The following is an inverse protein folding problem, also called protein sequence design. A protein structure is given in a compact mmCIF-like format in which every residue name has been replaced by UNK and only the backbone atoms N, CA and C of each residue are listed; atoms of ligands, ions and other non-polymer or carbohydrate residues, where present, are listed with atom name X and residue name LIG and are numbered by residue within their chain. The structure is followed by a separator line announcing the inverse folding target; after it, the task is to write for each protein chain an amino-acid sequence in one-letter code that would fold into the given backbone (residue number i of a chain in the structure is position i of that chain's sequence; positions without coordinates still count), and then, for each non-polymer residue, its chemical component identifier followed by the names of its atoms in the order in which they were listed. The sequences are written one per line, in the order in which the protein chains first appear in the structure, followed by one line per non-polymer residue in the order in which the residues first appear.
data_IF_863470192473
#
_entry.id   IF_863470192473
#
_cell.length_a   1.000
_cell.length_b   1.000
_cell.length_c   1.000
_cell.angle_alpha   90.00
_cell.angle_beta   90.00
_cell.angle_gamma   90.00
#
_symmetry.space_group_name_H-M   'P 1'
#
loop_
_entity.id
_entity.type
_entity.pdbx_description
1 polymer ?
#
# COMPACT_ATOMS: atom_id res chain seq x y z
N UNK A 1 -23.34 -13.36 -10.85
CA UNK A 1 -24.70 -12.81 -10.19
C UNK A 1 -24.07 -11.39 -9.36
N UNK A 2 -23.09 -11.40 -8.39
CA UNK A 2 -22.57 -10.79 -7.66
C UNK A 2 -22.53 -8.68 -7.86
N UNK A 3 -22.26 -8.82 -8.97
CA UNK A 3 -21.75 -7.97 -10.04
C UNK A 3 -23.23 -7.22 -10.42
N UNK A 4 -24.95 -7.28 -10.01
CA UNK A 4 -25.44 -6.86 -10.85
C UNK A 4 -26.32 -6.25 -9.25
N UNK A 5 -25.63 -6.50 -7.87
CA UNK A 5 -26.40 -6.06 -6.62
C UNK A 5 -25.50 -4.90 -6.41
N UNK A 6 -24.00 -4.84 -7.01
CA UNK A 6 -23.30 -3.67 -6.26
C UNK A 6 -23.86 -2.32 -6.90
N UNK A 7 -24.02 -1.76 -5.14
CA UNK A 7 -24.95 -0.60 -5.97
C UNK A 7 -23.98 0.51 -6.59
N UNK A 8 -24.04 1.55 -7.43
CA UNK A 8 -23.94 2.62 -8.64
C UNK A 8 -22.88 3.61 -7.50
N UNK A 9 -23.50 4.12 -5.99
CA UNK A 9 -23.50 5.01 -5.06
C UNK A 9 -22.41 4.45 -3.92
N UNK A 10 -21.89 5.43 -3.13
CA UNK A 10 -21.61 4.72 -2.20
C UNK A 10 -22.50 4.88 -1.06
N UNK A 11 -23.63 3.79 -0.66
CA UNK A 11 -25.19 3.89 0.34
C UNK A 11 -24.61 3.36 1.28
N UNK A 12 -24.89 3.61 2.52
CA UNK A 12 -24.73 3.44 4.01
C UNK A 12 -24.91 1.48 4.10
N UNK A 13 -25.59 1.08 3.51
CA UNK A 13 -25.81 -0.66 3.12
C UNK A 13 -24.18 -1.17 2.67
N UNK A 14 -23.51 -0.70 2.07
CA UNK A 14 -22.11 -1.06 1.21
C UNK A 14 -21.44 -0.94 2.83
N UNK A 15 -21.60 0.40 3.34
CA UNK A 15 -20.59 0.42 4.38
C UNK A 15 -20.48 -0.54 5.18
N UNK A 16 -22.00 -0.89 5.58
CA UNK A 16 -22.16 -1.91 6.95
C UNK A 16 -21.82 -3.08 6.38
N UNK A 17 -21.95 -3.66 4.73
CA UNK A 17 -21.48 -5.23 4.29
C UNK A 17 -20.16 -4.68 4.56
N UNK A 18 -19.80 -3.95 4.07
CA UNK A 18 -17.75 -3.77 4.20
C UNK A 18 -17.27 -4.01 5.52
N UNK A 19 -17.95 -3.17 6.31
CA UNK A 19 -17.39 -3.29 7.90
C UNK A 19 -17.71 -4.75 8.60
N UNK A 20 -18.59 -5.51 8.11
CA UNK A 20 -18.89 -6.78 8.72
C UNK A 20 -18.13 -7.75 8.22
N UNK A 21 -17.84 -7.73 6.71
CA UNK A 21 -16.95 -8.75 6.05
C UNK A 21 -15.86 -9.03 6.13
N UNK A 22 -15.26 -7.52 5.97
CA UNK A 22 -13.65 -7.18 5.89
C UNK A 22 -12.63 -8.27 7.47
N UNK A 23 -13.31 -7.70 8.89
CA UNK A 23 -13.36 -9.06 9.91
C UNK A 23 -12.34 -10.45 9.36
N UNK A 24 -13.41 -10.57 8.21
CA UNK A 24 -13.29 -12.30 7.93
C UNK A 24 -12.15 -12.44 7.13
N UNK A 25 -11.30 -11.45 6.88
CA UNK A 25 -10.03 -12.23 6.49
C UNK A 25 -8.96 -12.39 7.22
N UNK A 26 -9.08 -12.53 8.97
CA UNK A 26 -8.51 -12.89 9.88
C UNK A 26 -8.98 -14.48 9.98
N UNK A 27 -10.43 -14.54 9.06
CA UNK A 27 -11.11 -16.18 9.37
C UNK A 27 -9.75 -17.48 9.61
N UNK A 28 -10.03 -18.17 10.45
CA UNK A 28 -9.21 -19.66 9.89
C UNK A 28 -9.62 -20.79 8.95
N UNK A 29 -10.57 -20.63 8.52
CA UNK A 29 -10.92 -21.26 6.99
C UNK A 29 -10.90 -20.36 5.94
N UNK A 30 -9.84 -20.73 4.59
CA UNK A 30 -9.59 -20.52 3.38
C UNK A 30 -10.61 -20.29 2.50
N UNK A 31 -11.86 -20.77 2.37
CA UNK A 31 -12.67 -20.45 1.31
C UNK A 31 -13.15 -19.56 1.95
N UNK A 32 -13.55 -18.95 2.83
CA UNK A 32 -13.99 -17.82 3.56
C UNK A 32 -13.44 -16.61 3.18
N UNK A 33 -11.77 -16.27 3.46
CA UNK A 33 -10.52 -15.65 2.77
C UNK A 33 -11.07 -15.77 1.41
N UNK A 34 -10.93 -16.46 0.94
CA UNK A 34 -11.61 -16.82 -0.66
C UNK A 34 -12.62 -15.86 -1.62
N UNK A 35 -13.39 -15.94 -0.44
CA UNK A 35 -15.33 -15.72 -0.54
C UNK A 35 -15.09 -14.00 -0.54
N UNK A 36 -14.45 -13.71 0.53
CA UNK A 36 -14.47 -12.35 0.93
C UNK A 36 -13.62 -11.87 -0.25
N UNK A 37 -12.09 -12.28 -0.40
CA UNK A 37 -11.58 -11.30 -1.64
C UNK A 37 -12.54 -11.25 -3.03
N UNK A 38 -13.23 -12.45 -3.28
CA UNK A 38 -13.93 -12.59 -4.44
C UNK A 38 -15.21 -11.35 -4.44
N UNK A 39 -15.95 -11.10 -3.12
CA UNK A 39 -16.89 -10.16 -2.98
C UNK A 39 -16.23 -8.76 -2.71
N UNK A 40 -14.64 -8.74 -2.04
CA UNK A 40 -14.44 -7.32 -2.23
C UNK A 40 -13.93 -6.73 -3.82
N UNK A 41 -13.16 -7.91 -5.17
CA UNK A 41 -13.11 -7.56 -6.04
C UNK A 41 -14.28 -7.22 -6.75
N UNK A 42 -15.70 -7.88 -6.39
CA UNK A 42 -17.05 -7.33 -7.21
C UNK A 42 -17.34 -6.08 -6.67
N UNK A 43 -17.47 -5.99 -5.72
CA UNK A 43 -17.84 -4.38 -4.55
C UNK A 43 -16.84 -3.06 -5.21
N UNK A 44 -15.67 -3.52 -5.53
CA UNK A 44 -14.18 -2.12 -5.33
C UNK A 44 -13.92 -2.23 -6.68
N UNK A 45 -13.85 -3.59 -7.36
CA UNK A 45 -12.89 -3.17 -8.71
C UNK A 45 -13.76 -2.15 -9.73
N UNK A 46 -12.53 -1.50 -10.20
CA UNK A 46 -13.00 0.00 -10.81
C UNK A 46 -13.54 1.15 -10.28
N UNK A 47 -13.42 1.11 -9.24
CA UNK A 47 -14.37 1.97 -8.19
C UNK A 47 -13.52 2.22 -6.92
N UNK A 48 -12.40 3.51 -7.47
CA UNK A 48 -11.43 4.11 -6.22
C UNK A 48 -11.77 4.79 -5.55
N UNK A 49 -12.95 5.12 -5.75
CA UNK A 49 -13.85 6.63 -4.44
C UNK A 49 -14.23 5.52 -3.56
N UNK A 50 -15.08 4.68 -3.76
CA UNK A 50 -15.57 3.53 -2.67
C UNK A 50 -14.32 3.45 -2.20
N UNK A 51 -13.20 2.55 -2.27
CA UNK A 51 -12.24 1.76 -1.60
C UNK A 51 -11.82 3.03 -1.15
N UNK A 52 -11.50 4.13 -0.90
CA UNK A 52 -11.11 6.10 -0.47
C UNK A 52 -11.67 6.15 0.84
N UNK A 53 -13.39 5.95 0.91
CA UNK A 53 -14.26 6.05 1.89
C UNK A 53 -14.14 4.91 2.72
N UNK A 54 -13.42 3.81 2.56
CA UNK A 54 -13.26 2.85 3.82
C UNK A 54 -11.62 2.53 3.96
N UNK A 55 -10.84 3.06 3.27
CA UNK A 55 -9.32 2.88 3.13
C UNK A 55 -8.56 2.97 4.62
N UNK A 56 -9.31 3.36 5.43
CA UNK A 56 -8.28 3.53 6.87
C UNK A 56 -9.13 2.42 7.71
N UNK A 57 -10.31 1.83 7.43
CA UNK A 57 -10.75 0.72 7.70
C UNK A 57 -10.17 -0.58 7.57
N UNK A 58 -10.13 -0.53 5.93
CA UNK A 58 -9.22 -1.82 5.29
C UNK A 58 -7.95 -1.70 5.66
N UNK A 59 -6.82 -0.36 5.79
CA UNK A 59 -5.72 -0.47 6.09
C UNK A 59 -5.70 -1.05 7.80
N UNK A 60 -6.26 -0.81 8.36
CA UNK A 60 -6.59 -1.51 9.86
C UNK A 60 -6.42 -3.07 9.94
N UNK A 61 -7.50 -3.70 9.09
CA UNK A 61 -7.98 -5.12 9.07
C UNK A 61 -6.92 -5.87 8.38
N UNK A 62 -5.55 -5.15 7.27
CA UNK A 62 -5.19 -5.59 6.30
C UNK A 62 -3.65 -5.70 7.30
N UNK A 63 -3.55 -4.96 8.40
CA UNK A 63 -2.57 -4.55 8.83
C UNK A 63 -2.56 -5.51 9.84
N UNK A 64 -3.58 -6.09 10.81
CA UNK A 64 -3.80 -7.26 11.53
C UNK A 64 -3.48 -8.65 10.89
N UNK A 65 -4.35 -8.64 9.35
CA UNK A 65 -3.99 -9.81 8.97
C UNK A 65 -2.62 -10.42 8.35
N UNK A 66 -1.85 -9.28 7.87
CA UNK A 66 -0.04 -9.08 7.87
C UNK A 66 0.76 -9.87 9.57
N UNK A 67 -0.08 -9.33 10.46
CA UNK A 67 0.43 -9.40 11.78
C UNK A 67 0.01 -10.67 12.26
N UNK A 68 -0.71 -11.19 11.35
CA UNK A 68 -1.53 -12.88 12.18
C UNK A 68 -0.27 -13.97 12.24
N UNK A 69 -0.83 -14.97 13.65
CA UNK A 69 0.05 -16.10 13.64
C UNK A 69 -0.01 -17.24 12.66
N UNK A 70 -1.39 -16.91 11.76
CA UNK A 70 -1.16 -18.61 10.76
C UNK A 70 -0.53 -17.46 9.23
N UNK A 71 0.09 -18.55 8.73
CA UNK A 71 1.06 -17.85 7.69
C UNK A 71 0.01 -17.66 6.27
N UNK A 72 -0.94 -18.45 6.22
CA UNK A 72 -1.93 -18.50 4.93
C UNK A 72 -2.89 -17.61 5.45
N UNK A 73 -2.97 -16.90 6.02
CA UNK A 73 -3.99 -15.29 6.73
C UNK A 73 -2.85 -14.64 6.16
N UNK A 74 -1.44 -14.28 6.75
CA UNK A 74 -0.53 -13.52 6.26
C UNK A 74 -0.53 -13.55 4.54
N UNK A 75 -0.01 -14.45 4.24
CA UNK A 75 -0.69 -14.74 2.89
C UNK A 75 -1.42 -13.74 1.60
N UNK A 76 -2.71 -14.98 2.50
CA UNK A 76 -3.57 -13.79 1.69
C UNK A 76 -4.12 -12.40 1.76
N UNK A 77 -3.67 -12.17 3.00
CA UNK A 77 -4.04 -10.42 3.37
C UNK A 77 -2.86 -9.53 2.43
N UNK A 78 -1.71 -9.78 2.25
CA UNK A 78 -0.33 -9.71 1.33
C UNK A 78 -1.22 -9.19 0.04
N UNK A 79 -1.90 -10.77 -0.54
CA UNK A 79 -2.26 -11.07 -1.74
C UNK A 79 -3.63 -9.72 -2.12
N UNK A 80 -4.46 -9.72 -0.90
CA UNK A 80 -5.57 -8.76 -1.24
C UNK A 80 -4.90 -7.22 -1.01
N UNK A 81 -3.56 -6.82 -0.30
CA UNK A 81 -2.93 -5.67 -0.01
C UNK A 81 -2.29 -5.35 -1.54
N UNK A 82 -2.16 -6.25 -2.22
CA UNK A 82 -1.12 -6.28 -3.75
C UNK A 82 -2.55 -5.40 -4.45
N UNK A 83 -3.43 -6.29 -4.25
CA UNK A 83 -4.52 -5.73 -5.13
C UNK A 83 -5.69 -4.61 -4.95
N UNK A 84 -5.50 -4.35 -3.99
CA UNK A 84 -6.28 -2.66 -3.16
C UNK A 84 -5.13 -1.62 -4.04
N UNK A 85 -3.80 -1.96 -3.36
CA UNK A 85 -2.64 -1.30 -4.12
C UNK A 85 -2.57 -0.65 -5.58
N UNK A 86 -3.01 -1.89 -6.37
CA UNK A 86 -3.54 -1.59 -8.03
C UNK A 86 -4.61 -1.05 -8.00
N UNK A 87 -5.85 -0.62 -7.20
CA UNK A 87 -6.64 0.16 -7.27
C UNK A 87 -6.92 1.10 -7.11
N UNK A 88 -6.43 1.40 -5.77
CA UNK A 88 -6.27 2.42 -5.10
C UNK A 88 -4.85 3.12 -4.38
N UNK A 89 -3.64 2.69 -5.19
CA UNK A 89 -2.68 3.11 -4.15
C UNK A 89 -2.00 4.54 -3.34
N UNK A 90 -2.67 5.51 -4.22
CA UNK A 90 -2.67 6.41 -3.63
C UNK A 90 -3.06 6.85 -2.49
N UNK A 91 -4.20 6.03 -2.01
CA UNK A 91 -5.24 6.12 -0.74
C UNK A 91 -4.98 5.82 0.05
N UNK A 92 -4.85 4.06 -0.11
CA UNK A 92 -3.96 3.33 0.72
C UNK A 92 -2.27 3.79 1.43
N UNK A 93 -1.53 4.23 0.72
CA UNK A 93 -0.02 4.91 0.64
C UNK A 93 -0.47 5.75 1.76
N UNK A 94 -1.28 6.70 1.40
CA UNK A 94 -1.45 7.86 1.92
C UNK A 94 -1.87 7.49 3.75
N UNK A 95 -2.53 6.69 3.82
CA UNK A 95 -2.84 6.39 5.44
C UNK A 95 -2.36 4.83 6.18
N UNK A 96 -1.68 4.09 5.34
CA UNK A 96 -0.99 3.23 5.52
C UNK A 96 0.62 2.74 5.50
N UNK A 97 1.11 3.79 5.22
CA UNK A 97 2.72 3.80 4.77
C UNK A 97 3.79 3.68 5.65
N UNK A 98 3.39 4.34 6.65
CA UNK A 98 4.70 4.03 7.67
C UNK A 98 4.14 2.52 8.55
N UNK A 99 2.75 2.10 8.92
CA UNK A 99 2.55 1.38 9.24
C UNK A 99 2.87 -0.22 8.81
N UNK A 100 2.78 -0.25 7.46
CA UNK A 100 3.30 -0.95 6.66
C UNK A 100 4.49 -1.76 6.03
N UNK A 101 5.02 -0.24 6.46
CA UNK A 101 6.66 -0.89 6.12
C UNK A 101 7.53 -0.65 7.67
N UNK A 102 7.10 -0.70 8.29
CA UNK A 102 7.04 -1.15 9.91
C UNK A 102 7.05 -2.60 9.80
N UNK A 103 5.54 -3.27 9.68
CA UNK A 103 5.09 -4.54 9.06
C UNK A 103 5.41 -5.15 8.20
N UNK A 104 6.29 -4.93 7.42
CA UNK A 104 7.07 -5.34 6.59
C UNK A 104 8.47 -5.73 6.83
N UNK A 105 9.48 -4.72 7.71
CA UNK A 105 10.12 -4.72 8.40
C UNK A 105 10.58 -5.46 8.97
N UNK A 106 9.34 -6.14 9.63
CA UNK A 106 8.98 -7.26 11.09
C UNK A 106 9.08 -8.44 9.94
N UNK A 107 8.24 -8.37 9.19
CA UNK A 107 7.63 -9.67 8.35
C UNK A 107 8.75 -10.01 7.27
N UNK A 108 9.44 -9.87 6.68
CA UNK A 108 10.49 -9.91 6.34
C UNK A 108 12.18 -10.28 7.20
N UNK A 109 12.02 -9.57 7.79
CA UNK A 109 12.97 -10.07 8.74
C UNK A 109 14.38 -8.83 9.06
N UNK A 110 13.87 -7.69 8.57
CA UNK A 110 14.95 -6.66 8.09
C UNK A 110 14.79 -5.49 9.38
N UNK A 111 14.25 -5.64 10.65
CA UNK A 111 13.99 -4.79 11.48
C UNK A 111 14.69 -5.19 13.09
N UNK A 112 15.50 -4.04 13.04
CA UNK A 112 16.68 -4.46 14.56
C UNK A 112 16.14 -3.85 15.55
N UNK A 113 16.07 -4.42 16.92
CA UNK A 113 16.28 -5.88 17.01
C UNK A 113 15.32 -7.28 16.78
N UNK A 114 15.76 -8.23 15.91
CA UNK A 114 15.09 -8.95 15.38
C UNK A 114 14.35 -9.66 16.25
N UNK A 115 13.31 -9.75 16.75
CA UNK A 115 11.96 -10.16 17.09
C UNK A 115 11.34 -10.99 15.95
N UNK A 116 11.62 -12.16 15.21
CA UNK A 116 11.23 -12.87 14.06
C UNK A 116 9.88 -13.32 14.35
N UNK A 117 9.13 -13.24 15.19
CA UNK A 117 7.73 -13.57 15.54
C UNK A 117 7.38 -14.01 14.87
N UNK A 118 6.98 -12.98 13.31
CA UNK A 118 6.24 -13.28 12.01
C UNK A 118 7.20 -13.59 11.04
N UNK A 119 7.96 -14.85 11.28
CA UNK A 119 9.06 -14.88 10.02
C UNK A 119 8.30 -15.23 8.75
N UNK A 120 8.10 -14.77 7.77
CA UNK A 120 7.75 -15.49 6.54
C UNK A 120 7.68 -16.89 6.53
N UNK A 121 6.73 -17.82 6.52
CA UNK A 121 6.97 -19.05 6.59
C UNK A 121 6.77 -19.73 4.96
N UNK A 122 6.29 -20.63 4.50
CA UNK A 122 7.03 -21.17 3.32
C UNK A 122 6.71 -20.63 2.08
N UNK A 123 6.14 -19.24 1.69
CA UNK A 123 6.25 -18.26 0.76
C UNK A 123 7.02 -16.92 1.20
N UNK A 124 7.32 -16.41 0.76
CA UNK A 124 7.82 -14.87 0.31
C UNK A 124 7.52 -13.98 -0.23
N UNK A 125 6.83 -14.64 -1.28
CA UNK A 125 6.66 -14.14 -2.74
C UNK A 125 5.29 -13.45 -2.79
N UNK A 126 4.24 -13.97 -1.74
CA UNK A 126 3.22 -12.51 -1.92
C UNK A 126 3.59 -11.52 -1.16
N UNK A 127 4.38 -11.38 0.00
CA UNK A 127 4.65 -10.59 0.05
C UNK A 127 5.55 -9.33 -0.12
N UNK A 128 6.15 -10.06 -0.87
CA UNK A 128 7.46 -9.32 -1.33
C UNK A 128 6.43 -8.63 -3.26
N UNK A 129 5.62 -9.21 -3.49
CA UNK A 129 4.58 -8.44 -4.26
C UNK A 129 3.59 -7.40 -3.98
N UNK A 130 3.09 -7.80 -2.75
CA UNK A 130 3.10 -6.44 -1.98
C UNK A 130 3.29 -5.31 -1.27
N UNK A 131 5.00 -5.63 -1.22
CA UNK A 131 5.81 -4.37 -1.02
C UNK A 131 5.98 -3.93 -2.09
N UNK A 132 6.17 -4.88 -3.15
CA UNK A 132 7.10 -3.95 -4.25
C UNK A 132 5.54 -2.88 -5.03
N UNK A 133 3.98 -2.94 -4.62
CA UNK A 133 3.51 -2.45 -5.35
C UNK A 133 3.31 -1.18 -3.93
N UNK A 134 3.58 -1.29 -2.93
CA UNK A 134 3.76 -0.22 -2.05
C UNK A 134 4.68 0.48 -2.43
N UNK A 135 5.66 0.16 -2.42
CA UNK A 135 7.01 1.01 -3.00
C UNK A 135 7.03 1.89 -4.11
N UNK A 136 6.29 0.75 -4.95
CA UNK A 136 5.95 2.18 -6.19
C UNK A 136 4.57 2.79 -6.04
N UNK A 137 3.81 2.58 -5.68
CA UNK A 137 2.87 3.50 -5.18
C UNK A 137 3.48 4.70 -4.54
N UNK A 138 3.90 4.50 -3.37
CA UNK A 138 4.26 5.04 -2.13
C UNK A 138 5.42 5.96 -2.93
N UNK A 139 6.20 6.10 -3.25
CA UNK A 139 7.35 6.19 -3.67
C UNK A 139 7.34 6.86 -5.38
N UNK A 140 6.12 6.99 -5.68
CA UNK A 140 5.35 7.64 -6.98
C UNK A 140 5.87 9.23 -6.91
N UNK A 141 6.68 10.04 -7.06
CA UNK A 141 6.40 11.57 -7.42
C UNK A 141 6.34 12.27 -8.63
N UNK A 142 5.11 12.67 -8.65
CA UNK A 142 4.27 13.62 -9.86
C UNK A 142 3.14 13.51 -9.94
N UNK A 143 2.65 11.86 -9.51
CA UNK A 143 1.05 11.42 -9.59
C UNK A 143 0.53 12.15 -8.27
N UNK A 144 0.98 12.74 -6.98
CA UNK A 144 0.22 13.29 -6.30
C UNK A 144 -0.43 14.65 -6.44
N UNK A 145 -0.24 15.52 -7.61
CA UNK A 145 -0.91 16.86 -8.12
C UNK A 145 -1.79 16.57 -8.97
N UNK A 146 -3.01 15.71 -9.17
CA UNK A 146 -4.13 16.54 -9.42
C UNK A 146 -4.98 15.79 -8.27
N UNK A 147 -5.05 16.59 -7.18
CA UNK A 147 -6.12 16.68 -6.62
C UNK A 147 -7.44 17.21 -7.90
N UNK A 148 -8.54 16.00 -7.95
CA UNK A 148 -9.44 16.49 -8.70
C UNK A 148 -10.16 17.99 -8.21
N UNK A 149 -9.90 18.80 -9.23
CA UNK A 149 -10.15 20.32 -9.03
C UNK A 149 -12.34 19.79 -8.35
N UNK A 150 -12.46 20.79 -7.35
CA UNK A 150 -13.55 20.46 -6.98
C UNK A 150 -14.82 20.34 -7.57
N UNK A 151 -15.84 19.31 -7.87
CA UNK A 151 -16.74 18.82 -8.70
C UNK A 151 -17.58 20.17 -8.13
N UNK A 152 -18.19 21.57 -8.79
CA UNK A 152 -19.12 22.64 -8.91
C UNK A 152 -20.19 21.65 -9.57
N UNK A 153 -21.25 21.83 -8.32
CA UNK A 153 -22.64 21.45 -9.12
C UNK A 153 -22.90 23.13 -9.80
N UNK A 154 -24.15 22.76 -11.30
CA UNK A 154 -24.27 24.09 -11.65
C UNK A 154 -25.06 25.42 -10.88
N UNK A 155 -25.39 25.20 -9.72
CA UNK A 155 -25.92 26.38 -8.93
C UNK A 155 -24.69 27.04 -8.40
N UNK A 156 -23.19 25.89 -8.13
CA UNK A 156 -21.85 26.71 -7.76
C UNK A 156 -21.19 27.83 -8.84
N UNK A 157 -21.52 26.82 -10.20
CA UNK A 157 -20.36 27.20 -11.24
C UNK A 157 -21.25 28.47 -11.73
N UNK A 158 -22.73 28.81 -11.65
CA UNK A 158 -23.06 30.19 -11.39
C UNK A 158 -22.89 31.12 -10.76
N UNK A 159 -23.20 30.62 -8.93
CA UNK A 159 -22.65 31.78 -7.92
C UNK A 159 -20.81 32.23 -7.88
N UNK A 160 -20.24 31.28 -8.42
CA UNK A 160 -18.74 31.79 -9.08
C UNK A 160 -18.59 32.47 -10.17
N UNK A 161 -19.52 32.36 -11.02
CA UNK A 161 -18.94 33.39 -12.55
C UNK A 161 -18.73 34.86 -12.22
N UNK A 162 -19.46 35.64 -11.14
CA UNK A 162 -18.72 36.86 -10.31
C UNK A 162 -17.66 36.92 -9.71
N UNK A 163 -16.75 35.51 -8.97
CA UNK A 163 -15.61 35.81 -8.59
C UNK A 163 -14.29 35.61 -9.10
N UNK A 164 -13.67 36.56 -9.53
CA UNK A 164 -12.65 36.74 -10.49
C UNK A 164 -11.76 35.99 -9.80
N UNK A 165 -11.44 35.20 -8.55
CA UNK A 165 -10.40 34.16 -8.17
C UNK A 165 -10.13 33.02 -8.75
N UNK A 166 -8.75 33.25 -9.35
CA UNK A 166 -8.74 31.93 -9.72
C UNK A 166 -8.27 30.90 -8.66
N UNK A 167 -8.67 31.04 -7.59
CA UNK A 167 -8.66 29.76 -6.51
C UNK A 167 -10.14 29.92 -5.40
N UNK A 168 -10.43 30.39 -6.03
CA UNK A 168 -12.62 30.66 -5.97
C UNK A 168 -12.81 29.18 -5.65
N UNK A 169 -12.90 28.52 -6.93
CA UNK A 169 -13.47 26.96 -6.94
C UNK A 169 -12.31 26.16 -5.94
N UNK A 170 -11.32 26.10 -5.36
CA UNK A 170 -10.92 25.47 -4.36
C UNK A 170 -11.61 25.89 -3.27
N UNK A 171 -11.94 26.87 -2.77
CA UNK A 171 -12.70 27.40 -1.78
C UNK A 171 -14.15 26.76 -1.51
N UNK A 172 -14.73 27.04 -2.69
CA UNK A 172 -16.02 27.31 -2.06
C UNK A 172 -16.68 26.00 -3.24
N UNK A 173 -16.04 25.41 -3.73
CA UNK A 173 -16.20 23.74 -4.51
C UNK A 173 -16.65 22.68 -3.53
N UNK A 174 -17.47 21.25 -3.78
CA UNK A 174 -17.84 20.43 -2.81
C UNK A 174 -15.88 19.66 -3.15
N UNK A 175 -15.36 19.21 -2.25
CA UNK A 175 -14.64 18.39 -1.83
C UNK A 175 -14.75 17.02 -2.92
N UNK A 176 -14.04 16.54 -3.67
CA UNK A 176 -14.28 15.71 -5.14
C UNK A 176 -13.73 14.58 -3.81
N UNK A 177 -13.92 14.25 -2.47
CA UNK A 177 -13.24 13.09 -2.03
C UNK A 177 -14.21 12.83 -1.06
N UNK A 178 -13.87 11.45 -0.27
CA UNK A 178 -14.62 11.76 0.89
C UNK A 178 -14.06 11.97 1.92
N UNK A 179 -14.38 12.33 2.76
CA UNK A 179 -13.26 12.93 4.17
C UNK A 179 -12.55 13.87 3.85
N UNK A 180 -12.77 15.24 2.98
CA UNK A 180 -11.53 16.02 2.69
C UNK A 180 -10.86 16.20 3.90
N UNK A 181 -11.77 16.75 4.95
CA UNK A 181 -11.26 17.18 6.34
C UNK A 181 -10.47 16.03 7.32
N UNK A 182 -10.29 14.77 7.14
CA UNK A 182 -10.36 13.58 8.46
C UNK A 182 -8.80 13.81 8.51
N UNK A 183 -7.69 14.78 7.94
CA UNK A 183 -6.59 14.79 8.27
C UNK A 183 -6.11 15.86 9.43
N UNK A 184 -7.54 16.55 9.37
CA UNK A 184 -7.46 17.64 10.62
C UNK A 184 -7.55 17.25 12.06
N UNK A 185 -7.92 15.49 12.24
CA UNK A 185 -8.56 14.79 13.38
C UNK A 185 -9.14 15.67 14.73
N UNK A 186 -9.90 16.51 13.88
CA UNK A 186 -10.62 17.45 14.83
C UNK A 186 -11.77 16.41 15.81
N UNK A 187 -11.89 15.39 15.32
CA UNK A 187 -13.23 14.26 15.72
C UNK A 187 -12.40 13.14 16.42
N UNK A 188 -10.81 13.28 16.39
CA UNK A 188 -10.64 11.95 17.08
C UNK A 188 -10.66 11.75 18.07
N UNK A 189 -11.18 11.41 19.07
CA UNK A 189 -11.26 11.21 20.69
C UNK A 189 -9.60 11.54 21.07
N UNK A 190 -9.15 10.65 20.59
CA UNK A 190 -7.28 10.43 20.62
C UNK A 190 -5.77 10.94 19.77
N UNK A 191 -5.53 11.95 20.78
CA UNK A 191 -4.30 12.61 19.97
C UNK A 191 -3.24 10.86 20.00
N UNK A 192 -3.35 10.45 19.10
CA UNK A 192 -2.63 9.22 18.71
C UNK A 192 -2.08 9.88 17.31
N UNK A 193 -0.54 9.67 17.78
CA UNK A 193 0.57 9.59 16.89
C UNK A 193 0.30 8.75 15.42
N UNK A 194 -0.64 7.61 15.61
CA UNK A 194 -0.45 6.67 14.83
C UNK A 194 -1.52 6.53 13.57
N UNK A 195 -1.99 8.19 13.74
CA UNK A 195 -3.06 8.50 12.41
C UNK A 195 -1.88 9.44 11.27
N UNK A 196 -1.12 9.37 10.94
CA UNK A 196 0.33 10.42 9.82
C UNK A 196 -0.76 9.97 8.82
N UNK A 197 -0.53 10.61 7.94
CA UNK A 197 -1.51 11.01 6.66
C UNK A 197 -0.05 11.14 6.26
N UNK A 198 0.61 10.44 5.36
CA UNK A 198 1.52 10.52 4.25
C UNK A 198 1.06 11.46 3.05
N UNK A 199 0.61 12.62 2.80
CA UNK A 199 -0.38 13.18 1.65
C UNK A 199 1.26 13.46 0.33
N UNK A 200 1.93 13.81 1.45
CA UNK A 200 3.17 14.05 -0.04
C UNK A 200 4.55 12.97 -0.30
N UNK A 201 5.06 13.11 -1.10
CA UNK A 201 6.02 11.42 -1.32
C UNK A 201 7.18 11.89 -0.81
N UNK A 202 7.55 13.05 -0.70
CA UNK A 202 8.97 14.04 0.30
C UNK A 202 9.02 13.13 1.57
N UNK A 203 7.59 13.68 2.60
CA UNK A 203 7.48 12.96 3.93
C UNK A 203 7.33 11.40 3.82
N UNK A 204 7.01 10.50 3.05
CA UNK A 204 6.92 9.02 2.52
C UNK A 204 8.45 8.69 2.61
N UNK A 205 8.92 9.35 1.46
CA UNK A 205 10.50 9.20 1.40
C UNK A 205 11.58 9.47 2.58
N UNK A 206 11.09 10.35 3.25
CA UNK A 206 11.92 10.26 4.56
C UNK A 206 11.74 9.41 5.71
N UNK A 207 10.30 9.13 5.92
CA UNK A 207 9.76 7.97 6.51
C UNK A 207 10.84 6.54 5.97
N UNK A 208 10.93 6.10 4.13
CA UNK A 208 11.32 5.04 3.76
C UNK A 208 12.66 5.30 3.66
N UNK A 209 13.43 6.24 4.30
CA UNK A 209 14.98 5.92 3.94
C UNK A 209 15.49 5.51 5.61
N UNK A 210 14.92 5.85 6.55
CA UNK A 210 14.97 4.63 7.76
C UNK A 210 14.80 3.23 7.65
N UNK A 211 13.93 2.91 6.69
CA UNK A 211 14.08 0.86 6.13
C UNK A 211 15.11 0.57 5.21
N UNK A 212 15.38 1.97 4.64
CA UNK A 212 16.26 1.04 3.07
C UNK A 212 17.52 0.22 3.15
N UNK A 213 18.26 0.40 4.42
CA UNK A 213 19.79 0.11 4.59
C UNK A 213 18.33 -1.64 4.86
N UNK A 214 17.99 -1.56 5.81
CA UNK A 214 17.57 -2.94 6.17
C UNK A 214 17.12 -4.25 4.91
N UNK A 215 16.23 -3.28 4.47
CA UNK A 215 15.55 -3.89 2.87
C UNK A 215 16.54 -4.78 1.95
N UNK A 216 17.51 -3.45 1.90
CA UNK A 216 18.73 -3.83 0.93
C UNK A 216 19.33 -5.07 2.19
N UNK A 217 19.58 -4.95 2.94
CA UNK A 217 19.66 -6.27 3.73
C UNK A 217 19.86 -7.30 3.43
N UNK A 218 17.90 -7.84 3.39
CA UNK A 218 16.71 -8.61 3.26
C UNK A 218 16.83 -9.30 2.01
N UNK A 219 17.24 -7.74 0.76
CA UNK A 219 17.23 -8.58 -0.33
C UNK A 219 18.58 -8.90 -1.07
N UNK A 220 19.24 -8.87 -0.13
CA UNK A 220 20.85 -9.59 -0.58
C UNK A 220 20.69 -10.56 -0.14
N UNK A 221 20.30 -11.12 1.09
CA UNK A 221 20.00 -12.42 1.35
C UNK A 221 18.92 -13.22 1.06
N UNK A 222 17.84 -13.01 0.68
CA UNK A 222 16.56 -13.23 0.06
C UNK A 222 17.39 -13.39 -1.91
N UNK A 223 17.94 -13.32 -2.29
CA UNK A 223 18.91 -12.63 -3.63
C UNK A 223 19.89 -14.32 -3.32
N UNK A 224 20.66 -14.56 -2.32
CA UNK A 224 21.77 -15.44 -2.34
C UNK A 224 20.97 -16.52 -1.87
N UNK A 225 20.03 -16.98 -0.84
CA UNK A 225 19.04 -18.46 -1.00
C UNK A 225 18.53 -18.95 -2.12
N UNK A 226 17.84 -17.74 -2.89
CA UNK A 226 17.12 -18.06 -3.78
C UNK A 226 17.89 -18.72 -5.06
N UNK A 227 19.20 -17.96 -5.66
CA UNK A 227 20.03 -18.44 -6.10
C UNK A 227 20.57 -19.86 -5.93
N UNK A 228 20.33 -20.89 -4.50
CA UNK A 228 20.56 -21.77 -4.45
C UNK A 228 19.50 -22.94 -4.92
N UNK A 229 18.68 -22.06 -4.57
CA UNK A 229 17.26 -22.90 -5.06
C UNK A 229 17.18 -23.21 -6.13
N UNK A 230 17.32 -22.16 -7.42
CA UNK A 230 17.11 -22.12 -8.79
C UNK A 230 17.72 -22.85 -9.60
N UNK A 231 19.03 -23.68 -8.79
CA UNK A 231 20.22 -24.70 -9.36
C UNK A 231 18.57 -25.94 -9.73
N UNK A 232 17.72 -25.71 -8.28
CA UNK A 232 16.63 -27.13 -8.30
C UNK A 232 15.29 -26.85 -9.34
N UNK A 233 15.14 -25.53 -9.94
CA UNK A 233 14.45 -25.45 -10.86
C UNK A 233 12.57 -25.13 -10.30
N UNK A 234 12.93 -24.29 -9.37
CA UNK A 234 11.29 -23.86 -9.15
C UNK A 234 11.03 -22.77 -9.43
N UNK A 235 9.98 -22.94 -9.78
CA UNK A 235 9.30 -21.60 -10.41
C UNK A 235 9.00 -20.18 -9.86
N UNK A 236 8.51 -20.49 -8.48
CA UNK A 236 8.56 -19.67 -7.65
C UNK A 236 9.97 -18.60 -7.21
N UNK A 237 10.99 -19.82 -7.33
CA UNK A 237 12.44 -19.00 -6.77
C UNK A 237 12.74 -17.72 -7.84
N UNK A 238 12.03 -18.34 -8.94
CA UNK A 238 12.41 -17.41 -10.41
C UNK A 238 11.42 -16.08 -10.12
N UNK A 239 10.19 -16.24 -9.91
CA UNK A 239 9.62 -15.21 -9.64
C UNK A 239 9.98 -14.45 -8.14
N UNK A 240 10.26 -15.15 -7.22
CA UNK A 240 11.20 -14.31 -6.02
C UNK A 240 12.32 -13.51 -6.68
N UNK A 241 13.52 -13.86 -7.47
CA UNK A 241 14.07 -13.31 -7.69
C UNK A 241 13.73 -12.27 -8.66
N UNK A 242 13.11 -12.31 -9.54
CA UNK A 242 12.25 -11.13 -10.30
C UNK A 242 11.23 -10.06 -9.73
N UNK A 243 10.82 -10.37 -8.32
CA UNK A 243 10.53 -8.97 -7.46
C UNK A 243 11.77 -8.88 -6.96
N UNK A 244 12.48 -9.32 -6.40
CA UNK A 244 13.55 -8.46 -5.94
C UNK A 244 14.56 -7.81 -6.56
N UNK A 245 14.51 -8.31 -8.22
CA UNK A 245 14.83 -7.30 -9.25
C UNK A 245 14.15 -5.61 -9.75
N UNK A 246 12.78 -6.05 -9.45
CA UNK A 246 11.44 -4.91 -9.46
C UNK A 246 11.48 -4.42 -8.20
N UNK A 247 12.23 -4.74 -7.16
CA UNK A 247 11.90 -4.02 -6.22
C UNK A 247 13.36 -2.60 -5.91
N UNK A 248 14.45 -3.17 -6.36
CA UNK A 248 15.61 -2.92 -6.31
C UNK A 248 15.78 -1.87 -7.69
N UNK A 249 14.95 -1.88 -8.59
CA UNK A 249 14.65 -0.50 -9.46
C UNK A 249 13.29 0.32 -9.15
N UNK A 250 13.11 -0.14 -8.19
CA UNK A 250 11.79 1.07 -7.44
C UNK A 250 12.41 1.61 -6.45
N UNK A 251 13.66 1.42 -5.71
CA UNK A 251 14.18 1.72 -4.67
C UNK A 251 15.43 2.91 -5.66
N UNK A 252 16.13 2.17 -6.59
CA UNK A 252 16.81 3.11 -7.59
C UNK A 252 16.88 4.73 -7.69
N UNK A 253 15.31 4.79 -8.79
CA UNK A 253 14.95 5.61 -8.33
C UNK A 253 14.69 6.93 -7.57
N UNK A 254 14.91 6.79 -6.41
CA UNK A 254 14.73 7.54 -5.48
C UNK A 254 15.72 7.72 -4.23
N UNK A 255 17.19 6.52 -4.74
CA UNK A 255 18.25 6.72 -3.74
C UNK A 255 19.41 8.25 -4.55
N UNK A 256 19.06 8.25 -5.69
CA UNK A 256 19.58 9.73 -5.66
C UNK A 256 18.97 11.08 -5.49
N UNK A 257 18.13 10.89 -4.21
CA UNK A 257 17.68 12.30 -3.23
C UNK A 257 18.34 12.86 -2.14
N UNK A 258 18.81 13.87 -1.38
CA UNK A 258 19.38 13.80 -0.78
C UNK A 258 18.97 13.65 0.72
N UNK A 259 17.42 12.59 0.77
CA UNK A 259 16.86 12.46 2.02
C UNK A 259 17.23 10.77 1.97
N UNK A 260 17.58 10.03 1.23
CA UNK A 260 18.49 8.61 1.25
C UNK A 260 19.87 8.67 2.36
N UNK A 261 19.93 8.06 2.82
CA UNK A 261 21.57 7.56 2.85
C UNK A 261 22.58 7.47 2.33
N UNK A 262 23.70 7.95 2.03
CA UNK A 262 24.95 7.82 1.13
C UNK A 262 25.17 6.40 0.80
N UNK A 263 25.38 5.74 2.17
CA UNK A 263 25.43 4.64 1.45
C UNK A 263 24.55 3.49 0.94
N UNK A 264 23.46 3.62 1.19
CA UNK A 264 22.43 3.40 0.32
C UNK A 264 22.55 3.10 -1.25
N UNK A 265 23.65 4.11 -1.38
CA UNK A 265 23.43 3.96 -3.12
C UNK A 265 24.92 3.14 -3.54
N UNK A 266 25.56 2.93 -3.17
CA UNK A 266 26.71 2.23 -3.50
C UNK A 266 26.42 0.99 -3.26
N UNK A 267 25.39 0.44 -2.16
CA UNK A 267 25.08 -0.88 -2.00
C UNK A 267 23.71 -1.18 -2.90
N UNK A 268 23.17 -0.21 -3.19
CA UNK A 268 22.01 -0.77 -4.83
C UNK A 268 22.75 -1.09 -5.84
N UNK A 269 24.25 -0.07 -6.30
CA UNK A 269 24.48 -0.09 -7.02
C UNK A 269 25.27 -1.53 -7.08
N UNK A 270 26.03 -2.26 -5.89
CA UNK A 270 26.59 -3.24 -5.86
C UNK A 270 25.90 -4.66 -5.96
N UNK A 271 24.49 -4.54 -5.60
CA UNK A 271 23.48 -5.36 -5.84
C UNK A 271 23.22 -5.45 -6.82
N UNK A 272 22.84 -4.68 -7.58
CA UNK A 272 22.39 -4.20 -9.22
C UNK A 272 23.39 -5.32 -9.90
N UNK A 273 24.66 -4.87 -9.79
CA UNK A 273 26.14 -5.78 -10.38
C UNK A 273 26.33 -7.09 -10.32
N UNK A 274 25.71 -7.46 -9.25
CA UNK A 274 25.58 -8.99 -8.75
C UNK A 274 24.21 -9.57 -9.12
N UNK A 275 22.93 -8.65 -9.79
CA UNK A 275 21.39 -9.36 -10.28
C UNK A 275 21.95 -9.47 -11.49
N UNK A 276 22.47 -8.55 -11.61
CA UNK A 276 22.24 -7.43 -13.16
C UNK A 276 23.42 -8.64 -14.66
N UNK A 277 23.79 -9.94 -13.94
CA UNK A 277 24.56 -10.57 -14.83
C UNK A 277 24.03 -11.76 -15.26
N UNK A 278 22.39 -11.39 -15.38
CA UNK A 278 21.28 -12.01 -15.84
C UNK A 278 20.31 -11.48 -16.44
N UNK A 279 20.41 -10.96 -17.59
CA UNK A 279 19.91 -9.61 -18.46
C UNK A 279 19.97 -10.67 -19.90
#
# INVERSE_FOLDING_TARGET
MLRSIAPRSPTPLLWRIVRTAVPLLTDCARDVRAALRSLLVAVFSGRTDLIEAHTVFLVLHIHSGLTHVLDDVRCDSAGLLEWLLSEAGDALVRHGWARFLETFSVLLGWSRPARTVFACGRSRLPHLRALRALLVHGLSFGTEQRRPPPVLTPREAAALAGIGHPRARMYMGHPGRSAPYGHLGLFSQTKHAGREEYGDAESRLQVFGRHVEGLLGCLQETWAGEQLSRDSAAQDALDTCRQVVLILGAVERVVDRDTVPQGARARVQELRARVGGLD
#
